data_IF_319690310498
#
_entry.id   IF_319690310498
#
_cell.length_a   1.000
_cell.length_b   1.000
_cell.length_c   1.000
_cell.angle_alpha   90.00
_cell.angle_beta   90.00
_cell.angle_gamma   90.00
#
_symmetry.space_group_name_H-M   'P 1'
#
loop_
_entity.id
_entity.type
_entity.pdbx_description
1 polymer ?
#
# COMPACT_ATOMS: atom_id res chain seq x y z
N UNK A 1 9.78 21.12 -18.53
CA UNK A 1 9.93 20.62 -17.02
C UNK A 1 8.88 19.50 -16.57
N UNK A 2 9.36 18.50 -16.95
CA UNK A 2 8.76 17.19 -15.68
C UNK A 2 8.67 17.03 -14.74
N UNK A 3 7.41 18.11 -14.33
CA UNK A 3 7.22 17.92 -12.60
C UNK A 3 7.15 16.43 -12.03
N UNK A 4 7.58 16.55 -10.83
CA UNK A 4 7.53 14.73 -10.28
C UNK A 4 6.19 15.00 -9.68
N UNK A 5 5.90 13.93 -10.48
CA UNK A 5 4.22 13.33 -10.60
C UNK A 5 4.68 12.27 -9.84
N UNK A 6 3.80 11.74 -8.92
CA UNK A 6 3.84 10.58 -7.95
C UNK A 6 3.36 9.58 -9.26
N UNK A 7 3.87 8.40 -9.16
CA UNK A 7 4.42 7.04 -9.72
C UNK A 7 2.95 6.46 -9.84
N UNK A 8 2.01 6.67 -9.31
CA UNK A 8 0.73 6.35 -8.46
C UNK A 8 0.29 6.72 -9.55
N UNK A 9 0.21 8.49 -9.39
CA UNK A 9 -0.91 8.91 -10.30
C UNK A 9 -0.92 9.41 -11.55
N UNK A 10 0.83 9.08 -11.85
CA UNK A 10 1.17 9.04 -13.11
C UNK A 10 0.39 7.95 -14.14
N UNK A 11 0.30 6.40 -13.67
CA UNK A 11 -0.23 5.24 -13.62
C UNK A 11 -1.84 5.61 -13.88
N UNK A 12 -2.48 6.31 -12.99
CA UNK A 12 -3.56 6.50 -12.93
C UNK A 12 -4.27 7.50 -13.62
N UNK A 13 -3.61 8.34 -13.97
CA UNK A 13 -3.77 9.74 -15.13
C UNK A 13 -3.73 8.68 -16.65
N UNK A 14 -2.70 7.60 -17.01
CA UNK A 14 -2.83 7.03 -18.68
C UNK A 14 -4.31 6.10 -18.40
N UNK A 15 -4.52 5.21 -17.13
CA UNK A 15 -5.76 4.42 -17.13
C UNK A 15 -7.09 4.74 -17.83
N UNK A 16 -6.90 6.69 -17.19
CA UNK A 16 -7.96 7.56 -17.92
C UNK A 16 -7.98 8.05 -19.21
N UNK A 17 -6.84 8.06 -19.90
CA UNK A 17 -7.17 8.33 -21.56
C UNK A 17 -7.37 7.88 -22.14
N UNK A 18 -8.45 8.49 -23.07
CA UNK A 18 -9.17 7.76 -24.00
C UNK A 18 -8.82 8.58 -24.81
N UNK A 19 -9.29 7.72 -26.62
CA UNK A 19 -9.06 8.30 -27.47
C UNK A 19 -10.37 8.96 -27.89
N UNK A 20 -10.87 9.71 -29.21
CA UNK A 20 -12.09 10.52 -29.52
C UNK A 20 -13.32 9.44 -29.53
N UNK A 21 -12.76 8.17 -30.03
CA UNK A 21 -14.04 7.18 -29.23
C UNK A 21 -14.40 6.37 -27.85
N UNK A 22 -13.88 6.90 -26.79
CA UNK A 22 -13.72 6.82 -25.29
C UNK A 22 -13.50 5.75 -25.38
N UNK A 23 -12.19 4.76 -25.99
CA UNK A 23 -11.76 3.76 -25.78
C UNK A 23 -10.65 4.11 -24.85
N UNK A 24 -10.00 3.42 -23.88
CA UNK A 24 -9.20 3.25 -22.64
C UNK A 24 -7.80 2.73 -23.54
N UNK A 25 -6.90 3.63 -24.00
CA UNK A 25 -5.47 3.27 -25.04
C UNK A 25 -4.94 2.33 -23.87
N UNK A 26 -4.63 2.49 -22.46
CA UNK A 26 -3.60 1.78 -21.67
C UNK A 26 -4.44 0.85 -20.67
N UNK A 27 -5.59 0.62 -20.94
CA UNK A 27 -6.30 0.36 -19.23
C UNK A 27 -5.61 -1.00 -18.86
N UNK A 28 -4.88 -1.63 -19.68
CA UNK A 28 -4.50 -2.69 -19.10
C UNK A 28 -3.24 -2.77 -18.85
N UNK A 29 -1.93 -2.13 -19.48
CA UNK A 29 -0.88 -1.74 -19.01
C UNK A 29 -0.87 -0.64 -17.42
N UNK A 30 -1.91 0.29 -17.52
CA UNK A 30 -1.74 1.14 -16.43
C UNK A 30 -2.30 0.39 -14.85
N UNK A 31 -3.24 -0.63 -15.61
CA UNK A 31 -3.70 -1.54 -14.50
C UNK A 31 -2.95 -2.45 -13.65
N UNK A 32 -2.12 -3.33 -14.87
CA UNK A 32 -1.08 -4.27 -14.57
C UNK A 32 0.33 -3.23 -13.44
N UNK A 33 0.67 -2.04 -14.18
CA UNK A 33 1.37 -1.32 -13.12
C UNK A 33 0.97 -0.67 -11.15
N UNK A 34 -0.23 -0.51 -11.51
CA UNK A 34 -0.66 0.13 -10.00
C UNK A 34 -0.91 -1.50 -9.40
N UNK A 35 -1.14 -2.46 -10.11
CA UNK A 35 -1.57 -3.60 -9.43
C UNK A 35 -0.13 -3.86 -8.58
N UNK A 36 1.19 -3.74 -9.67
CA UNK A 36 2.75 -3.66 -9.51
C UNK A 36 3.00 -2.40 -7.73
N UNK A 37 2.47 -1.47 -8.07
CA UNK A 37 2.97 -0.88 -7.00
C UNK A 37 1.95 -1.10 -5.93
N UNK A 38 0.67 -1.44 -5.62
CA UNK A 38 0.34 -2.01 -4.32
C UNK A 38 1.46 -3.19 -3.55
N UNK A 39 1.81 -4.06 -4.22
CA UNK A 39 2.72 -4.52 -3.78
C UNK A 39 3.93 -4.19 -2.66
N UNK A 40 4.15 -4.75 -1.02
CA UNK A 40 4.86 -4.10 -0.84
C UNK A 40 6.50 -4.82 -1.51
N UNK A 41 7.17 -3.72 -1.96
CA UNK A 41 8.22 -3.94 -2.75
C UNK A 41 9.30 -4.43 -1.54
N UNK A 42 9.38 -4.45 -0.40
CA UNK A 42 10.29 -5.17 0.44
C UNK A 42 9.77 -5.64 1.66
N UNK A 43 10.11 -6.98 2.49
CA UNK A 43 10.49 -7.50 3.77
C UNK A 43 10.67 -6.29 4.55
N UNK A 44 10.79 -5.20 4.36
CA UNK A 44 11.03 -4.12 5.92
C UNK A 44 10.05 -3.42 6.08
N UNK A 45 9.00 -3.83 5.35
CA UNK A 45 7.38 -3.36 5.68
C UNK A 45 6.43 -4.37 6.24
N UNK A 46 7.40 -5.58 6.15
CA UNK A 46 6.58 -6.68 7.18
C UNK A 46 7.20 -6.57 8.41
N UNK A 47 8.74 -6.22 8.20
CA UNK A 47 9.08 -6.69 9.60
C UNK A 47 9.17 -5.42 10.09
N UNK A 48 8.61 -3.82 9.82
CA UNK A 48 8.51 -2.75 10.34
C UNK A 48 7.04 -2.98 11.39
N UNK A 49 6.20 -3.94 11.32
CA UNK A 49 4.99 -4.71 12.11
C UNK A 49 5.56 -5.61 12.69
N UNK A 50 6.05 -6.47 12.63
CA UNK A 50 6.41 -7.29 13.50
C UNK A 50 7.42 -6.74 14.40
N UNK A 51 8.15 -5.48 14.54
CA UNK A 51 8.98 -4.59 15.17
C UNK A 51 7.57 -4.34 16.41
N UNK A 52 6.58 -3.82 15.54
CA UNK A 52 5.23 -2.89 16.55
C UNK A 52 4.64 -4.20 17.57
N UNK A 53 4.42 -5.17 16.55
CA UNK A 53 3.82 -6.49 17.22
C UNK A 53 5.02 -6.26 19.05
N UNK A 54 6.26 -6.98 18.48
CA UNK A 54 7.42 -7.06 19.68
C UNK A 54 7.32 -5.95 20.99
N UNK A 55 6.95 -4.39 20.20
CA UNK A 55 6.80 -3.55 21.15
C UNK A 55 5.71 -3.86 21.96
N UNK A 56 4.26 -4.05 21.20
CA UNK A 56 3.02 -4.23 21.99
C UNK A 56 3.10 -5.46 22.79
N UNK A 57 3.64 -6.59 22.20
CA UNK A 57 4.09 -7.68 22.90
C UNK A 57 4.87 -7.87 23.89
N UNK A 58 4.89 -6.69 25.17
CA UNK A 58 5.97 -7.24 26.14
C UNK A 58 5.71 -8.57 26.69
N UNK A 59 6.73 -8.86 27.74
CA UNK A 59 6.56 -10.15 28.01
C UNK A 59 5.91 -10.48 28.92
N UNK A 60 5.42 -9.56 29.75
CA UNK A 60 3.84 -9.73 30.72
C UNK A 60 2.83 -9.36 30.19
N UNK A 61 2.58 -8.99 28.60
CA UNK A 61 1.43 -8.92 28.07
C UNK A 61 1.85 -9.16 26.33
N UNK A 62 2.27 -10.82 26.18
CA UNK A 62 2.52 -11.79 25.54
C UNK A 62 1.06 -12.39 25.07
N UNK A 63 -0.07 -12.35 25.76
CA UNK A 63 -1.30 -13.24 25.67
C UNK A 63 -2.35 -12.37 24.80
N UNK A 64 -2.10 -10.98 24.33
CA UNK A 64 -3.13 -10.66 23.43
C UNK A 64 -3.80 -11.20 22.68
N UNK A 65 -5.04 -11.22 22.31
CA UNK A 65 -6.22 -12.13 21.34
C UNK A 65 -5.74 -11.44 19.97
N UNK A 66 -5.29 -11.83 18.93
CA UNK A 66 -5.45 -11.11 17.71
C UNK A 66 -6.53 -9.68 17.25
N UNK A 67 -7.42 -9.73 17.83
CA UNK A 67 -8.53 -8.55 17.43
C UNK A 67 -7.94 -7.59 18.16
N UNK A 68 -7.70 -7.90 19.42
CA UNK A 68 -7.07 -6.75 20.22
C UNK A 68 -5.73 -6.06 19.88
N UNK A 69 -4.81 -6.92 19.72
CA UNK A 69 -3.85 -6.58 18.87
C UNK A 69 -3.42 -5.76 17.83
N UNK A 70 -4.57 -6.46 16.55
CA UNK A 70 -5.11 -5.54 15.41
C UNK A 70 -5.17 -4.00 16.05
N UNK A 71 -6.26 -3.98 16.79
CA UNK A 71 -6.84 -2.49 17.12
C UNK A 71 -5.84 -1.61 17.83
N UNK A 72 -5.00 -2.62 18.40
CA UNK A 72 -3.15 -1.64 18.96
C UNK A 72 -2.67 -1.29 18.00
N UNK A 73 -2.39 -1.96 16.68
CA UNK A 73 -1.21 -1.88 15.69
C UNK A 73 -2.09 -0.78 15.16
N UNK A 74 -3.39 -0.49 14.77
CA UNK A 74 -3.90 0.72 14.19
C UNK A 74 -4.39 1.98 14.66
N UNK A 75 -4.76 1.61 16.27
CA UNK A 75 -4.44 3.10 16.83
C UNK A 75 -3.27 3.52 17.04
N UNK A 76 -2.23 2.98 17.01
CA UNK A 76 -0.41 3.59 17.11
C UNK A 76 0.06 3.71 15.65
N UNK A 77 -1.20 3.57 14.61
CA UNK A 77 -0.76 4.61 13.09
C UNK A 77 -1.40 5.54 12.87
N UNK A 78 -2.71 6.35 13.67
CA UNK A 78 -3.14 7.41 13.74
C UNK A 78 -2.17 8.41 14.44
#
# INVERSE_FOLDING_TARGET
>A
QLQSMDVDAFWYNLSTMQDMSGKRLFADVATFALDVLIFPHSNASCERVFSKVNLIKTKPRNRLITATLNGLIQASEC
#
